data_IF_493469738629
#
_entry.id   IF_493469738629
#
_cell.length_a   1.000
_cell.length_b   1.000
_cell.length_c   1.000
_cell.angle_alpha   90.00
_cell.angle_beta   90.00
_cell.angle_gamma   90.00
#
_symmetry.space_group_name_H-M   'P 1'
#
loop_
_entity.id
_entity.type
_entity.pdbx_description
1 polymer ?
#
# COMPACT_ATOMS: atom_id res chain seq x y z
N UNK A 1 1.31 -5.70 -23.63
CA UNK A 1 1.00 -4.49 -23.06
C UNK A 1 1.18 -5.96 -21.66
N UNK A 2 1.61 -5.49 -20.69
CA UNK A 2 2.21 -5.83 -19.38
C UNK A 2 1.11 -5.71 -18.67
N UNK A 3 -0.12 -7.18 -17.81
CA UNK A 3 -1.40 -6.96 -17.51
C UNK A 3 -0.59 -6.89 -16.16
N UNK A 4 -1.15 -5.38 -15.35
CA UNK A 4 -0.69 -5.59 -14.22
C UNK A 4 -1.38 -5.66 -13.16
N UNK A 5 -3.01 -6.44 -13.87
CA UNK A 5 -3.43 -7.44 -12.96
C UNK A 5 -3.30 -8.33 -13.41
N UNK A 6 -3.81 -9.49 -12.57
CA UNK A 6 -3.80 -11.29 -12.82
C UNK A 6 -5.57 -11.16 -12.59
N UNK A 7 -5.91 -12.44 -12.68
CA UNK A 7 -7.23 -13.12 -12.58
C UNK A 7 -7.55 -12.82 -11.03
N UNK A 8 -8.78 -12.32 -10.76
CA UNK A 8 -9.22 -12.07 -9.26
C UNK A 8 -8.64 -10.87 -8.46
N UNK A 9 -8.05 -10.25 -9.33
CA UNK A 9 -7.60 -9.13 -8.51
C UNK A 9 -8.32 -7.96 -8.58
N UNK A 10 -9.55 -8.13 -9.14
CA UNK A 10 -10.38 -7.10 -9.20
C UNK A 10 -11.92 -7.83 -8.67
N UNK A 11 -12.84 -6.59 -8.17
CA UNK A 11 -13.97 -6.62 -8.10
C UNK A 11 -14.55 -6.72 -9.34
N UNK A 12 -14.90 -7.85 -9.78
CA UNK A 12 -15.98 -7.99 -10.98
C UNK A 12 -17.48 -7.38 -11.20
N UNK A 13 -17.82 -7.41 -9.99
CA UNK A 13 -19.04 -6.75 -9.62
C UNK A 13 -19.42 -5.41 -10.09
N UNK A 14 -18.18 -4.81 -8.86
CA UNK A 14 -18.06 -3.37 -9.03
C UNK A 14 -17.53 -2.59 -9.83
N UNK A 15 -16.85 -3.17 -11.19
CA UNK A 15 -16.57 -2.72 -11.71
C UNK A 15 -16.85 -3.18 -13.12
N UNK A 16 -17.89 -3.77 -13.26
CA UNK A 16 -19.04 -4.23 -14.24
C UNK A 16 -20.45 -3.08 -14.38
N UNK A 17 -20.49 -2.44 -13.03
CA UNK A 17 -21.59 -1.72 -12.92
C UNK A 17 -21.40 -0.79 -13.01
N UNK A 18 -19.88 0.04 -13.07
CA UNK A 18 -19.15 0.74 -13.70
C UNK A 18 -19.50 1.27 -15.25
N UNK A 19 -19.01 0.07 -15.91
CA UNK A 19 -19.06 -0.26 -17.27
C UNK A 19 -17.69 0.31 -17.58
N UNK A 20 -16.36 0.02 -16.96
CA UNK A 20 -15.25 0.34 -16.95
C UNK A 20 -14.30 -0.92 -16.34
N UNK A 21 -13.36 -1.16 -17.37
CA UNK A 21 -12.23 -1.95 -17.17
C UNK A 21 -11.22 -1.51 -16.40
N UNK A 22 -10.49 -1.93 -15.11
CA UNK A 22 -9.86 -1.52 -14.49
C UNK A 22 -8.63 -1.40 -15.34
N UNK A 23 -8.17 -2.49 -15.95
CA UNK A 23 -7.07 -2.67 -16.90
C UNK A 23 -6.60 -1.49 -17.71
N UNK A 24 -7.86 -0.75 -18.11
CA UNK A 24 -7.85 0.02 -19.31
C UNK A 24 -7.37 1.51 -18.49
N UNK A 25 -7.59 1.75 -16.87
CA UNK A 25 -7.44 2.65 -16.43
C UNK A 25 -6.20 2.45 -15.12
N UNK A 26 -5.44 1.47 -14.98
CA UNK A 26 -4.34 1.37 -13.93
C UNK A 26 -2.95 1.81 -15.23
N UNK A 27 -2.35 2.68 -14.59
CA UNK A 27 -1.05 2.90 -15.49
C UNK A 27 0.10 2.87 -14.21
N UNK A 28 1.16 2.12 -14.40
CA UNK A 28 2.38 1.81 -13.35
C UNK A 28 3.64 2.78 -13.86
N UNK A 29 3.44 3.42 -12.67
CA UNK A 29 5.26 4.76 -13.30
C UNK A 29 6.04 4.46 -12.30
N UNK A 30 6.73 4.43 -12.72
CA UNK A 30 8.20 4.27 -11.79
C UNK A 30 8.57 5.69 -11.34
N UNK A 31 8.99 6.09 -10.09
CA UNK A 31 9.13 7.00 -10.03
C UNK A 31 10.65 7.48 -8.36
N UNK A 32 11.93 7.81 -8.93
CA UNK A 32 12.63 7.65 -8.46
C UNK A 32 12.79 9.18 -7.79
N UNK A 33 12.37 8.38 -6.11
CA UNK A 33 12.35 9.64 -5.44
C UNK A 33 12.98 9.14 -4.27
N UNK A 34 13.94 9.47 -3.49
CA UNK A 34 14.45 9.33 -2.25
C UNK A 34 13.34 9.21 -0.76
N UNK A 35 13.56 7.91 0.12
CA UNK A 35 13.00 7.89 0.99
C UNK A 35 13.88 8.82 2.00
N UNK A 36 13.00 9.48 3.32
CA UNK A 36 13.38 10.09 4.22
C UNK A 36 13.23 9.89 5.38
N UNK A 37 12.16 8.82 5.39
CA UNK A 37 10.92 8.34 7.15
C UNK A 37 11.07 8.97 8.06
N UNK A 38 10.22 10.67 6.79
CA UNK A 38 10.18 11.98 8.24
C UNK A 38 8.24 11.70 8.27
N UNK A 39 8.00 10.55 8.29
CA UNK A 39 6.63 10.83 8.83
C UNK A 39 5.75 11.63 7.57
N UNK A 40 5.03 12.24 9.39
CA UNK A 40 3.68 13.29 8.91
C UNK A 40 4.30 14.06 7.84
N UNK A 41 5.68 14.66 7.70
CA UNK A 41 6.16 16.00 6.89
C UNK A 41 6.55 15.10 5.51
N UNK A 42 7.26 14.11 5.72
CA UNK A 42 7.28 13.10 4.00
C UNK A 42 5.92 12.78 3.57
N UNK A 43 5.05 12.91 3.97
CA UNK A 43 3.59 12.31 3.42
C UNK A 43 2.92 13.78 2.96
N UNK A 44 3.58 14.96 3.45
CA UNK A 44 3.18 15.76 2.88
C UNK A 44 4.00 16.58 1.82
N UNK A 45 5.29 16.07 1.50
CA UNK A 45 6.24 16.21 0.42
C UNK A 45 5.91 15.29 -0.70
N UNK A 46 5.30 14.10 -0.15
CA UNK A 46 4.44 12.90 -1.47
C UNK A 46 3.81 13.50 -1.85
N UNK A 47 2.71 14.57 -1.05
CA UNK A 47 1.56 14.86 -1.72
C UNK A 47 2.13 16.01 -2.64
N UNK A 48 2.92 16.75 -2.36
CA UNK A 48 3.18 17.98 -3.27
C UNK A 48 4.04 17.26 -4.35
N UNK A 49 4.61 16.16 -4.48
CA UNK A 49 5.29 15.49 -5.14
C UNK A 49 4.05 15.04 -6.47
N UNK A 50 3.39 14.59 -6.21
CA UNK A 50 1.88 13.85 -6.91
C UNK A 50 1.37 14.89 -7.35
N UNK A 51 0.94 16.00 -6.27
CA UNK A 51 0.32 16.95 -7.55
C UNK A 51 1.06 17.89 -8.52
N UNK A 52 2.62 18.22 -8.38
CA UNK A 52 3.30 18.53 -9.26
C UNK A 52 3.76 17.30 -10.64
N UNK A 53 2.62 16.06 -10.86
CA UNK A 53 2.87 15.36 -11.74
C UNK A 53 1.03 14.68 -12.00
N UNK A 54 0.66 16.43 -11.71
CA UNK A 54 -0.76 16.00 -11.92
C UNK A 54 -1.94 15.14 -11.85
N UNK A 55 -1.23 14.54 -9.96
CA UNK A 55 -2.26 13.41 -9.70
C UNK A 55 -3.29 14.27 -8.96
N UNK A 56 -4.52 14.19 -9.04
CA UNK A 56 -5.97 14.73 -8.50
C UNK A 56 -6.17 14.51 -6.35
N UNK A 57 -5.66 13.30 -6.89
CA UNK A 57 -5.97 12.15 -5.27
C UNK A 57 -4.20 11.88 -4.71
N UNK A 58 -4.30 11.87 -3.68
CA UNK A 58 -3.53 10.37 -3.09
C UNK A 58 -3.46 9.53 -2.20
N UNK A 59 -3.60 8.43 -1.86
CA UNK A 59 -3.78 7.78 -1.06
C UNK A 59 -2.93 7.64 -0.04
N UNK A 60 -2.87 7.47 1.36
CA UNK A 60 -1.92 7.61 2.03
C UNK A 60 -2.96 6.83 3.45
N UNK A 61 -1.92 5.55 3.69
CA UNK A 61 -1.94 4.05 4.45
C UNK A 61 -1.78 4.74 5.95
N UNK A 62 -2.30 4.00 6.94
CA UNK A 62 -1.34 4.32 8.23
C UNK A 62 0.17 3.95 8.13
N UNK A 63 0.88 4.35 9.06
CA UNK A 63 2.72 4.74 9.68
C UNK A 63 3.08 5.28 7.95
N UNK A 64 2.50 6.18 7.11
CA UNK A 64 3.24 6.45 6.19
C UNK A 64 4.11 7.59 6.07
N UNK A 65 5.57 6.52 5.20
CA UNK A 65 7.24 7.18 5.42
C UNK A 65 7.16 7.14 7.57
N UNK A 66 6.88 6.14 7.87
CA UNK A 66 7.13 6.29 9.34
C UNK A 66 8.53 5.28 9.52
N UNK A 67 9.29 5.41 10.54
CA UNK A 67 10.44 5.04 11.09
C UNK A 67 10.67 4.57 12.69
N UNK A 68 10.63 3.82 13.08
CA UNK A 68 11.19 3.85 14.49
C UNK A 68 12.16 4.48 15.28
N UNK A 69 12.68 4.50 16.58
CA UNK A 69 13.59 5.01 17.36
C UNK A 69 14.38 3.77 16.85
N UNK A 70 15.66 3.83 17.66
CA UNK A 70 16.81 2.32 17.61
C UNK A 70 16.27 1.85 18.56
N UNK A 71 15.14 2.06 19.49
CA UNK A 71 14.85 0.70 20.38
C UNK A 71 13.77 0.51 20.60
N UNK A 72 12.98 0.42 18.75
CA UNK A 72 12.06 0.02 18.08
C UNK A 72 10.71 0.90 18.61
N UNK A 73 10.38 1.94 19.48
CA UNK A 73 9.68 3.04 20.08
C UNK A 73 8.66 3.62 18.50
N UNK A 74 8.16 3.71 18.86
CA UNK A 74 7.34 4.51 17.60
C UNK A 74 7.13 6.15 17.34
N UNK A 75 7.74 6.64 16.69
CA UNK A 75 8.23 8.38 16.65
C UNK A 75 6.50 9.22 16.71
N UNK A 76 5.85 8.36 15.16
CA UNK A 76 4.25 8.59 14.99
C UNK A 76 3.46 7.73 15.40
N UNK A 77 2.29 8.41 16.08
CA UNK A 77 1.20 7.83 16.14
C UNK A 77 1.14 7.24 14.66
N UNK A 78 0.21 6.52 14.62
CA UNK A 78 -0.52 5.57 13.51
C UNK A 78 -1.26 6.19 12.20
N UNK A 79 -2.10 7.40 12.17
CA UNK A 79 -2.34 7.92 12.14
C UNK A 79 -2.16 9.62 11.52
N UNK A 80 -1.09 9.79 12.24
CA UNK A 80 -0.47 11.64 12.34
C UNK A 80 0.19 12.14 10.81
N UNK A 81 0.60 11.14 10.13
CA UNK A 81 0.48 11.34 8.38
C UNK A 81 -0.63 11.91 7.34
N UNK A 82 -2.01 10.76 8.22
CA UNK A 82 -3.16 11.46 7.54
C UNK A 82 -3.67 12.67 8.38
N UNK A 83 -3.31 12.79 9.93
CA UNK A 83 -4.34 14.19 10.99
C UNK A 83 -3.35 15.23 10.23
N UNK A 84 -2.31 15.34 9.91
CA UNK A 84 -1.24 16.35 9.43
C UNK A 84 -1.72 17.32 8.08
N UNK A 85 -2.75 17.33 7.41
CA UNK A 85 -3.61 17.34 6.28
C UNK A 85 -4.80 18.22 6.96
N UNK A 86 -5.04 18.43 7.70
CA UNK A 86 -6.32 18.68 8.59
C UNK A 86 -5.49 19.96 9.02
N UNK A 87 -4.77 20.30 9.48
CA UNK A 87 -4.64 21.56 9.88
C UNK A 87 -3.23 22.33 8.97
N UNK A 88 -2.94 21.60 7.66
CA UNK A 88 -1.84 22.31 7.00
C UNK A 88 -1.97 23.56 6.47
N UNK A 89 -1.03 24.03 6.54
CA UNK A 89 -0.68 25.95 6.11
C UNK A 89 -0.61 25.86 4.88
N UNK A 90 -1.18 26.91 3.76
CA UNK A 90 -1.10 26.62 2.92
C UNK A 90 -2.15 26.35 1.61
N UNK A 91 -1.97 26.02 0.21
CA UNK A 91 -2.73 25.24 -0.27
C UNK A 91 -2.60 24.35 -0.87
N UNK A 92 -2.86 23.35 -0.76
CA UNK A 92 -3.06 21.92 -1.41
C UNK A 92 -4.04 21.68 -2.06
N UNK A 93 -3.90 21.31 -3.71
CA UNK A 93 -4.78 20.99 -4.30
C UNK A 93 -5.45 19.32 -4.65
N UNK A 94 -4.13 18.86 -4.39
CA UNK A 94 -4.51 17.49 -4.30
C UNK A 94 -5.23 17.09 -3.00
N UNK A 95 -6.48 15.74 -3.01
CA UNK A 95 -7.19 15.37 -2.19
C UNK A 95 -6.55 14.25 -1.25
N UNK A 96 -6.71 14.24 -0.38
CA UNK A 96 -6.18 13.11 0.15
C UNK A 96 -6.94 11.66 0.73
N UNK A 97 -6.99 10.89 0.45
CA UNK A 97 -7.58 9.34 1.29
C UNK A 97 -7.21 8.59 1.85
N UNK A 98 -7.42 8.95 3.09
CA UNK A 98 -7.21 8.18 4.13
C UNK A 98 -7.67 6.39 4.18
N UNK A 99 -6.33 5.58 4.06
CA UNK A 99 -6.90 4.55 4.22
C UNK A 99 -6.13 3.91 5.81
N UNK A 100 -7.68 3.03 6.32
CA UNK A 100 -7.06 2.36 7.70
C UNK A 100 -6.71 1.08 7.68
N UNK A 101 -6.39 0.59 8.60
CA UNK A 101 -6.14 -1.04 9.11
C UNK A 101 -6.69 -1.76 7.96
N UNK A 102 -5.89 -2.45 7.31
CA UNK A 102 -6.69 -3.61 6.56
C UNK A 102 -5.81 -5.17 6.65
N UNK A 103 -6.56 -5.68 6.24
CA UNK A 103 -6.34 -7.56 6.43
C UNK A 103 -6.76 -8.30 5.20
N UNK A 104 -6.20 -9.48 4.93
CA UNK A 104 -6.80 -10.49 4.23
C UNK A 104 -8.24 -11.04 5.52
N UNK A 105 -9.36 -11.14 4.63
CA UNK A 105 -10.71 -12.02 5.68
C UNK A 105 -10.95 -12.78 4.18
N UNK A 106 -10.42 -14.22 4.75
CA UNK A 106 -11.27 -15.54 4.54
C UNK A 106 -12.60 -15.45 3.52
N UNK A 107 -13.89 -15.14 4.62
CA UNK A 107 -15.08 -15.41 4.57
C UNK A 107 -15.42 -14.59 2.85
N UNK A 108 -14.39 -13.38 2.80
CA UNK A 108 -14.74 -12.87 1.15
C UNK A 108 -13.85 -12.81 0.29
N UNK A 109 -12.84 -13.56 0.83
CA UNK A 109 -11.63 -14.07 -0.14
C UNK A 109 -10.61 -12.83 -0.67
N UNK A 110 -10.59 -11.57 0.03
CA UNK A 110 -9.95 -10.41 -0.56
C UNK A 110 -9.28 -9.53 0.61
N UNK A 111 -8.52 -8.37 0.57
CA UNK A 111 -7.85 -7.70 1.41
C UNK A 111 -9.06 -6.72 1.31
N UNK A 112 -9.73 -6.32 2.67
CA UNK A 112 -10.63 -5.20 2.90
C UNK A 112 -10.05 -4.55 4.31
N UNK A 113 -10.78 -3.26 4.47
CA UNK A 113 -10.62 -2.39 5.72
C UNK A 113 -11.12 -3.14 6.86
N UNK A 114 -10.29 -3.48 7.78
CA UNK A 114 -10.57 -3.66 9.67
C UNK A 114 -12.38 -3.36 9.70
N UNK A 115 -12.28 -1.96 9.78
CA UNK A 115 -13.48 -1.26 10.07
C UNK A 115 -14.89 -1.71 9.51
N UNK A 116 -15.24 -2.08 8.31
CA UNK A 116 -15.78 -2.86 7.18
C UNK A 116 -16.37 -4.26 7.78
N UNK A 117 -15.14 -5.03 8.42
CA UNK A 117 -15.15 -6.65 8.14
C UNK A 117 -14.87 -6.79 10.03
N UNK A 118 -15.44 -6.01 10.86
CA UNK A 118 -15.50 -6.66 12.64
C UNK A 118 -15.55 -7.76 12.46
N UNK A 119 -17.07 -8.75 11.89
CA UNK A 119 -17.35 -10.14 11.71
C UNK A 119 -16.23 -10.90 11.55
N UNK A 120 -15.46 -10.61 10.05
CA UNK A 120 -14.54 -11.79 10.01
C UNK A 120 -13.21 -11.94 10.78
N UNK A 121 -12.76 -13.27 9.98
CA UNK A 121 -11.59 -13.74 10.07
C UNK A 121 -10.60 -13.14 9.66
N UNK A 122 -9.47 -12.23 10.07
CA UNK A 122 -8.53 -11.83 9.62
C UNK A 122 -7.20 -12.38 9.25
N UNK A 123 -6.80 -12.50 8.54
CA UNK A 123 -5.11 -12.80 8.21
C UNK A 123 -4.56 -11.45 8.39
N UNK A 124 -3.56 -11.30 9.04
CA UNK A 124 -2.75 -10.70 9.69
C UNK A 124 -1.55 -10.21 8.50
N UNK A 125 -1.04 -9.42 7.80
CA UNK A 125 0.07 -9.07 6.68
C UNK A 125 1.09 -8.50 7.47
N UNK A 126 2.26 -9.30 7.35
CA UNK A 126 3.35 -8.58 8.54
C UNK A 126 4.55 -8.50 7.01
N UNK A 127 4.78 -6.86 6.79
CA UNK A 127 5.90 -7.03 5.82
C UNK A 127 7.41 -7.35 6.31
N UNK A 128 8.03 -7.31 7.18
CA UNK A 128 8.71 -7.90 7.69
C UNK A 128 9.06 -9.76 7.89
N UNK A 129 7.55 -10.02 8.41
CA UNK A 129 7.51 -11.61 8.36
C UNK A 129 8.08 -12.04 6.37
N UNK A 130 7.35 -11.22 5.49
CA UNK A 130 7.05 -11.67 4.28
C UNK A 130 8.76 -11.56 3.38
N UNK A 131 9.34 -10.77 3.76
CA UNK A 131 10.78 -10.17 3.86
C UNK A 131 11.82 -11.13 4.09
N UNK A 132 11.52 -11.72 5.42
CA UNK A 132 12.40 -12.18 6.42
C UNK A 132 12.07 -14.14 5.09
N UNK A 133 10.64 -14.12 4.92
CA UNK A 133 10.51 -15.35 4.14
C UNK A 133 11.30 -15.18 2.85
N UNK A 134 11.12 -14.44 1.96
CA UNK A 134 11.55 -13.70 -0.01
C UNK A 134 13.07 -14.09 0.60
N UNK A 135 13.60 -13.62 1.80
CA UNK A 135 15.21 -13.38 1.39
C UNK A 135 15.84 -14.58 2.14
N UNK A 136 15.13 -15.40 2.65
CA UNK A 136 15.19 -17.11 3.23
C UNK A 136 15.24 -17.86 1.87
N UNK A 137 13.93 -17.53 0.84
CA UNK A 137 13.93 -17.87 -0.50
C UNK A 137 12.65 -18.71 -0.24
N UNK A 138 11.80 -18.59 0.35
CA UNK A 138 10.41 -19.50 0.75
C UNK A 138 9.20 -18.38 0.12
N UNK A 139 8.61 -19.12 -0.37
CA UNK A 139 7.16 -18.29 -0.74
C UNK A 139 6.21 -17.86 0.12
N UNK A 140 6.14 -16.44 0.62
CA UNK A 140 4.90 -15.70 1.61
C UNK A 140 3.36 -16.59 1.23
N UNK A 141 2.70 -16.68 2.04
CA UNK A 141 1.04 -17.66 1.56
C UNK A 141 0.42 -16.45 0.37
N UNK A 142 0.12 -17.35 -0.39
CA UNK A 142 -0.67 -16.83 -2.08
C UNK A 142 -1.55 -15.85 -1.05
N UNK A 143 -2.04 -15.97 -0.05
CA UNK A 143 -3.34 -14.58 0.36
C UNK A 143 -2.73 -13.64 0.60
N UNK A 144 -1.32 -13.49 1.05
CA UNK A 144 -0.71 -12.14 1.21
C UNK A 144 0.19 -11.79 -0.13
N UNK A 145 0.67 -12.84 -1.02
CA UNK A 145 1.32 -12.60 -2.13
C UNK A 145 1.32 -13.36 -3.20
N UNK A 146 1.11 -13.49 -4.44
CA UNK A 146 0.99 -14.14 -5.44
C UNK A 146 1.90 -14.27 -5.83
N UNK A 147 2.02 -15.63 -6.06
CA UNK A 147 3.09 -17.08 -6.22
C UNK A 147 3.87 -16.38 -7.37
N UNK A 148 3.30 -15.92 -8.67
CA UNK A 148 4.19 -15.26 -9.71
C UNK A 148 5.62 -13.89 -9.03
N UNK A 149 4.21 -12.78 -8.34
CA UNK A 149 5.19 -12.02 -7.40
C UNK A 149 6.30 -12.27 -6.78
N UNK A 150 5.93 -13.68 -5.63
CA UNK A 150 6.75 -14.21 -4.80
C UNK A 150 7.91 -14.82 -5.37
N UNK A 151 7.92 -15.66 -6.98
CA UNK A 151 8.90 -16.06 -7.34
C UNK A 151 9.92 -14.86 -7.63
N UNK A 152 9.68 -13.93 -8.25
CA UNK A 152 10.55 -12.80 -9.03
C UNK A 152 11.48 -12.05 -7.46
N UNK A 153 10.37 -11.48 -6.28
CA UNK A 153 11.16 -11.53 -5.32
C UNK A 153 12.08 -12.51 -4.96
N UNK A 154 12.14 -13.69 -4.79
CA UNK A 154 12.89 -14.59 -4.10
C UNK A 154 14.12 -14.68 -4.83
N UNK A 155 13.38 -14.67 -6.37
CA UNK A 155 15.07 -14.72 -7.55
C UNK A 155 15.60 -13.32 -7.31
N UNK A 156 15.17 -12.07 -7.16
CA UNK A 156 15.85 -11.18 -7.10
C UNK A 156 17.03 -11.11 -5.32
N UNK A 157 15.97 -11.70 -4.77
CA UNK A 157 17.02 -11.80 -3.30
C UNK A 157 18.09 -12.68 -3.30
N UNK A 158 17.92 -13.69 -4.00
CA UNK A 158 19.03 -15.26 -4.42
C UNK A 158 20.41 -14.24 -5.33
N UNK A 159 20.29 -13.19 -5.81
CA UNK A 159 20.92 -12.35 -6.70
C UNK A 159 21.85 -11.25 -5.95
N UNK A 160 21.38 -11.39 -4.79
CA UNK A 160 22.46 -10.51 -3.89
C UNK A 160 22.86 -10.72 -2.95
N UNK A 161 22.78 -11.85 -2.63
CA UNK A 161 22.88 -12.97 -1.56
C UNK A 161 24.57 -13.57 -2.16
#
# INVERSE_FOLDING_TARGET
ANRLLGEGDKDEALWSEHGQDLNDNLELVGLDMRMYYGGPAEAVMHAIYRQNLGFSHFIIGRKHADAPFDDGDAIWGDFDAQEVFENLGGSLSIQTVNVGFAAYFEEIGRVGLMEDNKENTSVFISGTKVRAQLVEGENPDPRIMRETTAKILVDFYKTKA
#
